data_IF_318785723544
#
_entry.id   IF_318785723544
#
_cell.length_a   1.000
_cell.length_b   1.000
_cell.length_c   1.000
_cell.angle_alpha   90.00
_cell.angle_beta   90.00
_cell.angle_gamma   90.00
#
_symmetry.space_group_name_H-M   'P 1'
#
loop_
_entity.id
_entity.type
_entity.pdbx_description
1 polymer ?
#
# COMPACT_ATOMS: atom_id res chain seq x y z
N UNK A 1 -37.39 59.00 44.60
CA UNK A 1 -36.17 57.54 44.69
C UNK A 1 -36.15 56.40 43.45
N UNK A 2 -35.38 57.23 42.82
CA UNK A 2 -34.68 56.64 41.25
C UNK A 2 -34.01 55.04 41.70
N UNK A 3 -33.68 53.93 41.45
CA UNK A 3 -32.56 53.45 41.56
C UNK A 3 -32.21 52.88 39.72
N UNK A 4 -31.47 53.44 39.92
CA UNK A 4 -31.01 52.94 38.19
C UNK A 4 -30.16 52.15 38.37
N UNK A 5 -30.55 51.14 37.56
CA UNK A 5 -29.77 49.74 36.71
C UNK A 5 -29.24 49.75 35.52
N UNK A 6 -27.86 49.54 35.66
CA UNK A 6 -26.95 49.58 34.08
C UNK A 6 -27.68 48.33 33.58
N UNK A 7 -27.18 48.37 32.27
CA UNK A 7 -27.20 47.48 31.02
C UNK A 7 -25.62 46.97 31.12
N UNK A 8 -26.17 45.55 30.92
CA UNK A 8 -24.90 44.36 30.67
C UNK A 8 -24.58 44.53 29.07
N UNK A 9 -22.72 44.69 28.66
CA UNK A 9 -22.53 44.93 27.27
C UNK A 9 -22.50 43.72 27.37
N UNK A 10 -23.36 43.20 26.12
CA UNK A 10 -23.01 41.74 25.31
C UNK A 10 -21.94 42.32 24.04
N UNK A 11 -20.49 41.71 25.01
CA UNK A 11 -19.54 41.53 23.59
C UNK A 11 -19.89 40.38 22.31
N UNK A 12 -20.13 41.36 21.43
CA UNK A 12 -20.65 40.65 20.08
C UNK A 12 -19.14 40.05 19.39
N UNK A 13 -18.62 38.73 19.78
CA UNK A 13 -17.28 38.03 19.31
C UNK A 13 -17.93 37.70 17.31
N UNK A 14 -18.17 38.56 16.81
CA UNK A 14 -18.49 37.97 15.40
C UNK A 14 -16.76 36.58 15.03
N UNK A 15 -17.15 35.94 14.78
CA UNK A 15 -16.40 34.71 14.70
C UNK A 15 -16.01 35.04 13.14
N UNK A 16 -14.56 35.82 12.82
CA UNK A 16 -14.75 35.73 11.06
C UNK A 16 -13.90 34.28 10.99
N UNK A 17 -14.65 33.18 10.25
CA UNK A 17 -14.20 31.63 9.91
C UNK A 17 -13.58 32.24 8.50
N UNK A 18 -11.85 32.23 8.75
CA UNK A 18 -10.79 31.94 7.83
C UNK A 18 -11.10 30.55 6.86
N UNK A 19 -10.98 30.66 5.87
CA UNK A 19 -10.90 29.15 4.49
C UNK A 19 -10.11 28.96 5.04
N UNK A 20 -9.88 27.76 5.93
CA UNK A 20 -8.73 26.31 6.09
C UNK A 20 -8.40 25.92 4.66
N UNK A 21 -7.56 26.73 4.01
CA UNK A 21 -6.90 25.71 2.64
C UNK A 21 -6.63 24.34 3.29
N UNK A 22 -7.13 23.37 2.55
CA UNK A 22 -6.97 22.18 2.58
C UNK A 22 -5.48 21.73 2.17
N UNK A 23 -4.89 21.55 3.40
CA UNK A 23 -3.46 21.33 2.79
C UNK A 23 -3.61 19.64 2.24
N UNK A 24 -3.52 19.69 1.09
CA UNK A 24 -3.39 17.96 0.44
C UNK A 24 -2.07 17.78 1.11
N UNK A 25 -2.43 16.12 2.30
CA UNK A 25 -1.29 15.35 2.58
C UNK A 25 -0.90 14.65 1.02
N UNK A 26 0.63 15.33 0.77
CA UNK A 26 1.31 14.81 -0.01
C UNK A 26 1.97 14.25 0.53
N UNK A 27 2.14 12.92 0.60
CA UNK A 27 2.86 12.26 0.99
C UNK A 27 4.27 12.03 0.36
N UNK A 28 5.01 13.34 -0.25
CA UNK A 28 6.15 13.28 -0.69
C UNK A 28 7.26 12.85 0.37
N UNK A 29 7.87 11.93 -0.09
CA UNK A 29 8.94 10.95 0.71
C UNK A 29 10.28 12.69 1.07
N UNK A 30 10.07 12.98 1.82
CA UNK A 30 11.29 13.65 2.18
C UNK A 30 11.97 13.07 3.36
N UNK A 31 13.48 13.15 3.07
CA UNK A 31 13.93 12.28 4.04
C UNK A 31 13.66 12.68 5.31
N UNK A 32 13.66 11.72 6.08
CA UNK A 32 13.01 11.78 7.58
C UNK A 32 13.83 12.87 8.68
N UNK A 33 13.46 13.93 9.05
CA UNK A 33 13.89 14.43 10.45
C UNK A 33 14.50 13.71 11.09
N UNK A 34 16.18 13.31 11.68
CA UNK A 34 16.47 12.72 12.62
C UNK A 34 15.53 12.71 14.04
N UNK A 35 15.10 11.61 14.27
CA UNK A 35 14.47 11.48 15.52
C UNK A 35 13.42 10.58 15.78
N UNK A 36 12.33 10.42 14.69
CA UNK A 36 10.93 9.09 14.02
C UNK A 36 11.49 7.90 13.74
N UNK A 37 11.32 6.77 14.26
CA UNK A 37 12.02 5.36 13.71
C UNK A 37 10.90 5.14 12.72
N UNK A 38 10.80 5.46 11.29
CA UNK A 38 10.82 4.41 10.47
C UNK A 38 9.76 3.25 10.78
N UNK A 39 8.88 2.76 10.45
CA UNK A 39 8.28 0.97 10.06
C UNK A 39 9.07 0.84 8.87
N UNK A 40 9.73 -0.52 9.32
CA UNK A 40 10.25 -1.33 8.09
C UNK A 40 9.87 -1.25 6.58
N UNK A 41 8.92 -1.79 6.69
CA UNK A 41 7.83 -1.45 5.41
C UNK A 41 8.07 -0.25 4.68
N UNK A 42 8.03 0.59 5.75
CA UNK A 42 7.93 2.22 4.25
C UNK A 42 9.56 2.26 4.19
N UNK A 43 10.50 2.03 5.12
CA UNK A 43 11.85 2.38 4.82
C UNK A 43 12.09 1.35 3.99
N UNK A 44 11.98 0.13 3.77
CA UNK A 44 12.42 -0.66 2.71
C UNK A 44 11.44 -1.15 1.46
N UNK A 45 10.88 0.53 1.22
CA UNK A 45 9.52 0.17 0.06
C UNK A 45 10.48 0.33 -0.94
N UNK A 46 10.60 -0.36 -2.31
CA UNK A 46 11.06 -0.80 -3.36
C UNK A 46 10.89 1.05 -3.87
N UNK A 47 11.88 1.54 -4.33
CA UNK A 47 12.16 2.81 -4.75
C UNK A 47 12.66 3.25 -6.44
N UNK A 48 13.20 1.73 -6.86
CA UNK A 48 13.29 2.14 -8.30
C UNK A 48 12.34 0.50 -8.81
N UNK A 49 12.48 -0.05 -10.03
CA UNK A 49 11.76 -0.79 -11.06
C UNK A 49 13.20 -2.31 -10.61
N UNK A 50 14.25 -1.56 -10.52
CA UNK A 50 15.33 -2.78 -9.82
C UNK A 50 14.80 -3.21 -8.52
N UNK A 51 14.34 -2.64 -8.19
CA UNK A 51 14.17 -3.03 -6.48
C UNK A 51 13.04 -4.14 -6.18
N UNK A 52 12.27 -3.88 -7.40
CA UNK A 52 11.11 -5.00 -7.36
C UNK A 52 11.38 -5.90 -7.79
N UNK A 53 11.99 -7.56 -7.43
CA UNK A 53 12.36 -8.25 -7.51
C UNK A 53 11.53 -9.32 -8.31
N UNK A 54 10.22 -9.19 -7.54
CA UNK A 54 9.27 -10.37 -8.16
C UNK A 54 8.23 -9.51 -9.36
N UNK A 55 7.46 -10.76 -10.27
CA UNK A 55 6.53 -10.60 -10.93
C UNK A 55 7.72 -9.67 -12.37
N UNK A 56 8.67 -10.28 -12.64
CA UNK A 56 9.85 -8.92 -13.32
C UNK A 56 8.87 -9.20 -14.90
N UNK A 57 8.29 -10.21 -15.60
CA UNK A 57 7.55 -10.31 -16.67
C UNK A 57 6.68 -8.96 -16.33
N UNK A 58 5.85 -8.44 -15.47
CA UNK A 58 4.50 -7.67 -15.21
C UNK A 58 5.66 -6.11 -15.53
N UNK A 59 6.89 -6.05 -15.04
CA UNK A 59 7.73 -5.44 -14.46
C UNK A 59 8.14 -4.46 -15.74
N UNK A 60 9.04 -5.19 -16.72
CA UNK A 60 9.75 -5.05 -17.76
C UNK A 60 8.26 -5.07 -18.98
N UNK A 61 6.73 -5.27 -18.73
CA UNK A 61 5.98 -5.01 -19.72
C UNK A 61 5.25 -4.00 -19.29
N UNK A 62 4.81 -3.53 -18.21
CA UNK A 62 4.87 -1.84 -17.73
C UNK A 62 5.76 -1.24 -18.30
N UNK A 63 7.33 -1.11 -17.86
CA UNK A 63 8.36 -0.84 -18.41
C UNK A 63 8.29 -0.30 -20.10
N UNK A 64 8.55 -1.44 -20.38
CA UNK A 64 8.18 -0.99 -22.18
C UNK A 64 6.88 -0.70 -22.55
N UNK A 65 5.90 -0.84 -21.82
CA UNK A 65 4.77 0.24 -22.76
C UNK A 65 5.15 1.56 -22.34
N UNK A 66 5.73 2.15 -21.36
CA UNK A 66 6.36 3.42 -20.62
C UNK A 66 7.10 3.89 -21.17
N UNK A 67 8.30 3.16 -21.61
CA UNK A 67 9.31 4.08 -22.77
C UNK A 67 9.12 4.00 -23.68
N UNK A 68 8.01 3.07 -24.69
CA UNK A 68 7.34 3.41 -25.86
C UNK A 68 6.41 4.63 -25.64
N UNK A 69 5.83 5.14 -24.86
CA UNK A 69 4.81 6.44 -24.71
C UNK A 69 3.64 5.42 -24.94
N UNK A 70 3.22 4.58 -25.13
CA UNK A 70 2.05 3.70 -25.19
C UNK A 70 1.21 2.99 -23.86
N UNK A 71 1.98 3.91 -22.53
CA UNK A 71 1.04 3.31 -21.29
C UNK A 71 -0.50 3.24 -21.22
N UNK A 72 -1.32 2.19 -21.08
CA UNK A 72 -2.60 1.98 -21.30
C UNK A 72 -3.28 2.42 -20.05
N UNK A 73 -4.57 2.24 -19.65
CA UNK A 73 -5.32 2.57 -18.52
C UNK A 73 -4.79 0.93 -17.73
N UNK A 74 -4.38 0.86 -16.47
CA UNK A 74 -3.79 -0.16 -15.69
C UNK A 74 -4.86 -0.45 -14.71
N UNK A 75 -4.81 -1.83 -14.61
CA UNK A 75 -5.67 -2.67 -13.20
C UNK A 75 -4.95 -3.81 -12.60
N UNK A 76 -3.92 -3.28 -11.74
CA UNK A 76 -3.45 -4.01 -10.59
C UNK A 76 -3.73 -4.57 -9.85
N UNK A 77 -4.03 -5.84 -10.08
CA UNK A 77 -4.77 -6.67 -8.55
C UNK A 77 -4.07 -7.94 -8.08
N UNK A 78 -4.42 -8.48 -6.98
CA UNK A 78 -3.66 -10.20 -6.51
C UNK A 78 -3.81 -9.36 -4.45
N UNK A 79 -2.92 -10.30 -3.76
CA UNK A 79 -3.06 -10.16 -2.41
C UNK A 79 -2.48 -8.78 -2.21
N UNK A 80 -1.93 -8.73 -0.76
CA UNK A 80 -1.65 -7.35 -0.21
C UNK A 80 -0.39 -7.94 0.08
N UNK A 81 0.48 -6.93 -0.02
CA UNK A 81 1.82 -7.49 0.23
C UNK A 81 2.89 -7.81 -0.67
N UNK A 82 2.44 -7.93 -2.20
CA UNK A 82 2.99 -8.21 -3.51
C UNK A 82 3.73 -7.50 -4.28
N UNK A 83 4.07 -5.98 -3.94
CA UNK A 83 4.11 -4.84 -4.79
C UNK A 83 3.63 -4.13 -5.90
N UNK A 84 2.51 -4.25 -5.83
CA UNK A 84 1.26 -4.12 -6.63
C UNK A 84 1.48 -2.00 -6.85
N UNK A 85 1.76 -1.52 -5.26
CA UNK A 85 2.03 0.19 -5.35
C UNK A 85 3.31 0.72 -5.56
N UNK A 86 3.69 -0.34 -4.93
CA UNK A 86 5.52 0.07 -5.08
C UNK A 86 5.66 0.47 -6.83
N UNK A 87 5.37 -0.94 -7.29
CA UNK A 87 5.70 -1.29 -9.29
C UNK A 87 5.25 0.13 -9.89
N UNK A 88 3.87 0.41 -9.49
CA UNK A 88 3.38 1.59 -10.21
C UNK A 88 4.38 2.83 -9.93
N UNK A 89 4.43 3.07 -8.79
CA UNK A 89 5.30 4.49 -7.82
C UNK A 89 6.61 4.53 -8.75
N UNK A 90 7.70 3.22 -8.88
CA UNK A 90 8.67 3.07 -9.37
C UNK A 90 8.66 3.59 -11.14
N UNK A 91 7.55 3.17 -11.73
CA UNK A 91 7.44 3.36 -12.83
C UNK A 91 7.35 4.73 -13.16
N UNK A 92 6.08 5.50 -12.44
CA UNK A 92 5.90 7.02 -12.73
C UNK A 92 7.52 8.20 -11.93
N UNK A 93 7.89 7.35 -10.96
CA UNK A 93 9.42 8.08 -10.84
C UNK A 93 10.45 7.94 -11.59
N UNK A 94 10.58 6.74 -12.39
CA UNK A 94 11.43 6.72 -14.09
C UNK A 94 10.39 7.63 -15.09
N UNK A 95 8.92 7.68 -15.16
CA UNK A 95 8.46 8.06 -16.28
C UNK A 95 8.87 9.65 -16.28
N UNK A 96 8.57 10.92 -14.76
CA UNK A 96 8.56 11.76 -14.71
C UNK A 96 9.26 12.56 -14.16
N UNK A 97 10.05 11.86 -13.41
CA UNK A 97 11.59 12.24 -12.91
C UNK A 97 11.41 13.26 -11.96
N UNK A 98 12.16 14.27 -11.96
CA UNK A 98 11.72 15.77 -11.00
C UNK A 98 10.78 16.14 -11.24
N UNK A 99 9.95 15.68 -12.12
CA UNK A 99 7.93 16.71 -12.39
C UNK A 99 7.33 15.53 -11.64
N UNK A 100 7.57 14.65 -10.41
CA UNK A 100 7.30 13.18 -10.42
C UNK A 100 5.75 13.94 -9.71
N UNK A 101 5.72 14.83 -8.87
CA UNK A 101 5.31 15.38 -7.27
C UNK A 101 3.84 16.36 -8.82
N UNK A 102 4.05 16.95 -9.98
CA UNK A 102 3.13 17.14 -10.60
C UNK A 102 2.38 16.54 -11.71
N UNK A 103 3.00 15.71 -11.55
CA UNK A 103 2.40 14.38 -13.08
C UNK A 103 1.74 13.35 -12.22
N UNK A 104 1.95 13.16 -11.01
CA UNK A 104 0.77 12.29 -10.45
C UNK A 104 0.44 12.87 -9.12
N UNK A 105 -1.45 11.82 -9.38
CA UNK A 105 -1.80 12.29 -8.54
C UNK A 105 -2.32 10.69 -7.82
N UNK A 106 -1.93 10.77 -6.85
CA UNK A 106 -2.51 9.56 -5.61
C UNK A 106 -3.68 9.92 -4.82
N UNK A 107 -4.36 8.84 -4.70
CA UNK A 107 -5.55 9.13 -3.91
C UNK A 107 -5.77 7.36 -3.13
N UNK A 108 -6.56 7.21 -2.19
CA UNK A 108 -6.83 5.97 -2.02
C UNK A 108 -8.27 5.91 -1.54
N UNK A 109 -9.02 5.02 -2.76
CA UNK A 109 -10.49 4.60 -2.90
C UNK A 109 -11.58 4.67 -1.82
N UNK A 110 -10.79 3.90 -0.54
CA UNK A 110 -11.06 3.93 0.68
C UNK A 110 -11.66 4.92 1.51
N UNK A 111 -11.00 6.49 1.29
CA UNK A 111 -11.29 7.68 1.94
C UNK A 111 -12.56 8.10 2.05
N UNK A 112 -12.88 8.35 3.57
CA UNK A 112 -14.07 8.75 3.86
C UNK A 112 -14.95 9.87 3.03
N UNK A 113 -14.30 10.71 2.76
CA UNK A 113 -14.22 12.15 1.78
C UNK A 113 -15.24 11.80 0.93
N UNK A 114 -15.98 10.94 0.65
CA UNK A 114 -17.02 10.43 -0.27
C UNK A 114 -16.45 10.53 -1.91
N UNK A 115 -17.19 10.13 -2.72
CA UNK A 115 -16.88 10.17 -4.24
C UNK A 115 -16.83 10.90 -4.86
N UNK A 116 -17.43 12.04 -4.54
CA UNK A 116 -17.57 13.22 -5.42
C UNK A 116 -16.29 14.08 -4.89
N UNK A 117 -15.74 14.13 -3.49
CA UNK A 117 -14.35 14.75 -3.37
C UNK A 117 -13.04 14.12 -3.85
N UNK A 118 -12.69 12.73 -4.24
CA UNK A 118 -12.14 12.14 -5.47
C UNK A 118 -12.20 12.56 -6.54
N UNK A 119 -13.76 12.76 -7.21
CA UNK A 119 -13.70 12.84 -8.22
C UNK A 119 -13.47 14.62 -8.85
N UNK A 120 -13.45 15.22 -7.85
CA UNK A 120 -13.39 16.53 -8.37
C UNK A 120 -11.94 16.69 -8.11
N UNK A 121 -10.65 16.42 -7.26
CA UNK A 121 -9.35 15.97 -7.36
C UNK A 121 -9.08 15.48 -8.69
N UNK A 122 -9.81 14.85 -8.99
CA UNK A 122 -9.59 14.12 -10.11
C UNK A 122 -9.87 15.09 -11.31
N UNK A 123 -10.40 15.63 -11.16
CA UNK A 123 -11.03 16.42 -12.50
C UNK A 123 -10.19 17.56 -12.48
N UNK A 124 -9.52 18.73 -11.66
CA UNK A 124 -9.05 19.38 -11.37
C UNK A 124 -7.29 19.11 -11.86
N UNK A 125 -7.36 18.03 -11.37
CA UNK A 125 -5.91 17.37 -11.91
C UNK A 125 -5.67 17.23 -13.03
N UNK A 126 -6.72 16.36 -13.87
CA UNK A 126 -6.56 16.23 -15.28
C UNK A 126 -7.16 17.16 -16.37
N UNK A 127 -7.42 18.23 -15.38
CA UNK A 127 -7.61 19.54 -16.43
C UNK A 127 -6.57 20.82 -16.55
N UNK A 128 -5.84 21.03 -15.16
CA UNK A 128 -4.81 21.46 -15.32
C UNK A 128 -3.72 20.95 -16.26
N UNK A 129 -3.81 22.30 -17.20
CA UNK A 129 -2.05 21.42 -18.24
C UNK A 129 -1.14 21.27 -17.49
N UNK A 130 -0.42 20.21 -17.90
CA UNK A 130 0.94 20.55 -18.00
C UNK A 130 1.84 21.31 -18.94
N UNK A 131 2.67 22.23 -18.15
CA UNK A 131 3.57 22.81 -18.69
C UNK A 131 4.68 22.00 -19.43
N UNK A 132 4.73 21.02 -19.54
CA UNK A 132 6.02 19.59 -19.77
C UNK A 132 7.17 20.49 -21.11
N UNK A 133 8.02 21.48 -19.75
CA UNK A 133 9.27 21.61 -20.13
C UNK A 133 9.97 20.34 -20.38
N UNK A 134 10.40 19.35 -21.26
CA UNK A 134 11.41 18.65 -21.35
C UNK A 134 11.20 17.19 -20.63
N UNK A 135 9.92 16.84 -20.42
CA UNK A 135 9.69 15.41 -20.04
C UNK A 135 9.21 14.80 -21.48
N UNK A 136 9.44 13.66 -20.96
CA UNK A 136 9.20 12.87 -21.90
C UNK A 136 7.77 12.03 -22.37
N UNK A 137 7.14 12.38 -21.25
CA UNK A 137 5.77 12.06 -21.26
C UNK A 137 4.72 13.41 -21.45
N UNK A 138 3.70 13.73 -22.00
CA UNK A 138 2.66 14.78 -21.91
C UNK A 138 1.54 14.15 -20.41
N UNK A 139 1.18 12.79 -20.68
CA UNK A 139 0.31 11.88 -19.99
C UNK A 139 0.63 12.52 -18.59
N UNK A 140 -0.60 12.49 -17.54
CA UNK A 140 -0.50 12.28 -16.24
C UNK A 140 -0.83 11.32 -15.75
N UNK A 141 -0.78 10.72 -14.45
CA UNK A 141 -0.87 9.40 -14.13
C UNK A 141 -1.69 9.67 -12.57
N UNK A 142 -3.08 9.31 -12.59
CA UNK A 142 -3.86 9.17 -11.87
C UNK A 142 -3.92 6.94 -11.01
N UNK A 143 -3.22 7.29 -9.87
CA UNK A 143 -3.52 5.72 -8.76
C UNK A 143 -4.68 6.10 -7.85
N UNK A 144 -5.06 5.32 -7.66
CA UNK A 144 -6.30 4.98 -7.01
C UNK A 144 -6.08 3.75 -6.52
N UNK A 145 -5.28 3.82 -5.42
CA UNK A 145 -5.43 2.61 -4.37
C UNK A 145 -6.70 1.99 -3.95
N UNK A 146 -7.04 0.80 -3.49
CA UNK A 146 -8.13 0.08 -3.14
C UNK A 146 -9.43 0.14 -3.65
N UNK A 147 -8.96 0.49 -4.84
CA UNK A 147 -10.52 0.53 -5.97
C UNK A 147 -11.68 -0.29 -5.67
N UNK A 148 -11.39 -1.48 -5.19
CA UNK A 148 -12.28 -2.36 -4.52
C UNK A 148 -13.41 -2.40 -3.34
N UNK A 149 -13.07 -0.89 -2.83
CA UNK A 149 -13.34 -0.35 -1.45
C UNK A 149 -15.10 0.33 -1.89
N UNK A 150 -14.70 1.09 -3.42
CA UNK A 150 -15.55 1.97 -4.14
C UNK A 150 -17.16 1.05 -4.17
N UNK A 151 -18.00 1.79 -3.76
CA UNK A 151 -19.37 1.88 -4.32
C UNK A 151 -19.25 1.50 -6.03
N UNK A 152 -20.25 0.34 -6.18
CA UNK A 152 -20.74 0.20 -8.03
C UNK A 152 -21.01 1.33 -8.20
N UNK A 153 -21.98 2.86 -7.56
CA UNK A 153 -22.23 4.26 -8.22
C UNK A 153 -21.09 4.76 -8.55
N UNK A 154 -19.86 4.65 -7.56
CA UNK A 154 -18.48 5.59 -7.36
C UNK A 154 -18.08 4.96 -9.04
N UNK A 155 -17.62 3.63 -8.90
CA UNK A 155 -17.10 3.04 -10.51
C UNK A 155 -17.65 3.48 -11.21
N UNK A 156 -19.17 3.50 -11.77
CA UNK A 156 -19.62 4.34 -12.64
C UNK A 156 -19.44 5.40 -13.10
N UNK A 157 -19.40 6.46 -11.45
CA UNK A 157 -19.06 7.74 -11.96
C UNK A 157 -17.48 7.56 -12.79
N UNK A 158 -16.67 6.85 -12.20
CA UNK A 158 -14.81 6.62 -12.46
C UNK A 158 -15.03 6.31 -13.67
N UNK A 159 -15.59 5.82 -14.64
CA UNK A 159 -15.65 5.20 -15.73
C UNK A 159 -16.18 6.39 -16.60
N UNK A 160 -16.79 7.08 -16.49
CA UNK A 160 -17.30 8.66 -17.21
C UNK A 160 -16.43 9.32 -17.21
N UNK A 161 -15.10 9.54 -15.59
CA UNK A 161 -14.46 10.37 -15.79
C UNK A 161 -13.13 9.42 -16.89
N UNK A 162 -12.58 8.22 -16.60
CA UNK A 162 -12.02 8.00 -17.36
C UNK A 162 -11.46 8.61 -18.67
N UNK A 163 -13.30 8.18 -19.38
CA UNK A 163 -13.60 7.94 -20.50
C UNK A 163 -13.65 9.82 -20.79
N UNK A 164 -13.27 10.90 -20.30
CA UNK A 164 -13.50 12.29 -20.48
C UNK A 164 -11.85 12.57 -20.62
N UNK A 165 -11.09 12.03 -19.74
CA UNK A 165 -9.76 12.51 -19.89
C UNK A 165 -9.46 11.36 -20.21
N UNK A 166 -9.29 10.31 -21.04
CA UNK A 166 -7.96 9.29 -21.65
C UNK A 166 -7.13 9.87 -22.31
N UNK A 167 -7.15 11.26 -23.12
CA UNK A 167 -6.34 11.84 -24.27
C UNK A 167 -5.17 12.25 -23.36
N UNK A 168 -5.64 12.79 -21.64
CA UNK A 168 -4.72 13.59 -20.95
C UNK A 168 -3.73 12.88 -19.99
N UNK A 169 -5.04 11.97 -19.42
CA UNK A 169 -4.47 11.25 -17.90
C UNK A 169 -4.96 9.74 -18.54
N UNK A 170 -3.45 8.96 -17.70
CA UNK A 170 -3.85 7.88 -17.45
C UNK A 170 -4.25 7.31 -16.34
N UNK A 171 -4.86 6.12 -15.62
CA UNK A 171 -5.42 5.57 -14.49
C UNK A 171 -4.54 4.46 -14.53
N UNK A 172 -4.18 4.19 -12.96
CA UNK A 172 -4.05 3.00 -12.38
C UNK A 172 -4.53 2.83 -11.22
N UNK A 173 -5.63 1.43 -11.68
CA UNK A 173 -6.32 1.06 -10.58
C UNK A 173 -6.06 0.31 -9.11
N UNK A 174 -5.97 -0.23 -8.26
CA UNK A 174 -5.16 -0.73 -7.64
C UNK A 174 -5.88 -1.51 -6.65
N UNK A 175 -6.35 -3.26 -6.82
CA UNK A 175 -7.15 -3.97 -5.84
C UNK A 175 -7.10 -4.93 -5.18
N UNK A 176 -7.64 -5.59 -4.35
CA UNK A 176 -6.96 -6.82 -3.77
C UNK A 176 -7.98 -8.00 -4.67
N UNK A 177 -9.14 -7.38 -5.12
CA UNK A 177 -10.46 -7.97 -5.02
C UNK A 177 -10.64 -7.95 -6.72
N UNK A 178 -10.30 -8.26 -7.44
CA UNK A 178 -11.04 -8.19 -8.92
C UNK A 178 -12.61 -7.74 -9.18
N UNK A 179 -12.57 -8.90 -8.44
CA UNK A 179 -14.39 -9.29 -8.64
C UNK A 179 -15.63 -8.00 -8.46
N UNK A 180 -14.46 -7.49 -7.28
CA UNK A 180 -15.39 -6.21 -7.05
C UNK A 180 -15.45 -5.36 -7.67
N UNK A 181 -14.83 -5.00 -8.61
CA UNK A 181 -14.17 -4.07 -9.91
C UNK A 181 -15.53 -4.19 -11.09
N UNK A 182 -16.36 -3.41 -11.36
CA UNK A 182 -17.19 -3.55 -12.80
C UNK A 182 -16.91 -4.26 -13.79
N UNK A 183 -17.09 -4.95 -14.56
CA UNK A 183 -16.85 -5.30 -15.53
C UNK A 183 -16.86 -3.67 -16.85
N UNK A 184 -17.58 -3.15 -16.90
CA UNK A 184 -17.41 -1.89 -17.45
C UNK A 184 -15.90 -0.91 -17.34
N UNK A 185 -15.13 -0.99 -16.05
CA UNK A 185 -14.03 -0.86 -16.05
C UNK A 185 -12.92 -1.74 -16.35
N UNK A 186 -13.09 -3.01 -16.09
CA UNK A 186 -12.16 -3.68 -16.15
C UNK A 186 -11.62 -4.08 -17.89
N UNK A 187 -12.98 -3.64 -18.78
CA UNK A 187 -12.59 -4.39 -20.02
C UNK A 187 -11.77 -2.71 -20.40
N UNK A 188 -12.05 -1.66 -19.60
CA UNK A 188 -11.16 -0.06 -20.30
C UNK A 188 -9.66 -0.56 -19.79
N UNK A 189 -9.03 -1.36 -18.90
CA UNK A 189 -7.63 -1.35 -18.47
C UNK A 189 -6.80 -2.57 -18.41
N UNK A 190 -5.75 -2.70 -19.24
CA UNK A 190 -4.37 -3.36 -18.62
C UNK A 190 -4.75 -4.41 -17.66
N UNK A 191 -5.35 -5.43 -17.54
CA UNK A 191 -5.28 -6.17 -16.44
C UNK A 191 -3.62 -7.16 -15.95
N UNK A 192 -3.32 -7.05 -14.53
CA UNK A 192 -2.18 -7.51 -14.12
C UNK A 192 -2.59 -8.17 -12.58
N UNK A 193 -1.91 -9.17 -12.74
CA UNK A 193 -1.89 -9.95 -11.69
C UNK A 193 -0.90 -10.35 -11.16
N UNK A 194 -0.46 -9.44 -9.41
CA UNK A 194 0.08 -10.35 -8.75
C UNK A 194 -0.04 -10.94 -8.08
N UNK A 195 0.95 -12.40 -7.95
CA UNK A 195 0.70 -13.64 -7.43
C UNK A 195 1.04 -13.48 -5.86
N UNK A 196 0.98 -13.89 -4.95
CA UNK A 196 1.80 -14.33 -3.62
C UNK A 196 3.44 -14.30 -3.93
N UNK A 197 4.18 -13.37 -3.09
CA UNK A 197 5.27 -13.45 -3.83
C UNK A 197 6.05 -14.81 -3.27
N UNK A 198 6.89 -15.49 -3.93
CA UNK A 198 7.71 -17.07 -3.79
C UNK A 198 9.03 -17.22 -2.63
N UNK A 199 8.70 -17.69 -2.19
CA UNK A 199 10.01 -17.82 -0.49
C UNK A 199 11.28 -17.45 -1.33
N UNK A 200 11.68 -18.01 -2.46
CA UNK A 200 13.17 -17.27 -2.62
C UNK A 200 13.28 -15.87 -2.47
N UNK A 201 11.77 -14.39 -3.51
CA UNK A 201 12.12 -13.79 -3.08
C UNK A 201 11.83 -13.20 -1.70
N UNK A 202 10.95 -13.31 -1.64
CA UNK A 202 10.54 -12.91 0.29
C UNK A 202 12.20 -13.44 0.80
N UNK A 203 12.61 -14.49 0.73
CA UNK A 203 14.15 -14.75 1.64
C UNK A 203 15.25 -13.39 0.75
N UNK A 204 15.40 -13.27 0.19
CA UNK A 204 15.93 -12.46 -0.58
C UNK A 204 16.01 -10.97 -0.42
N UNK A 205 14.78 -10.60 0.12
CA UNK A 205 14.44 -9.05 0.62
C UNK A 205 14.80 -9.63 2.07
N UNK A 206 14.15 -9.97 3.06
CA UNK A 206 14.78 -10.31 3.99
C UNK A 206 15.90 -9.92 4.77
N UNK A 207 16.56 -11.34 3.51
CA UNK A 207 18.02 -10.87 3.77
C UNK A 207 18.87 -9.73 4.25
N UNK A 208 18.24 -8.92 2.62
CA UNK A 208 18.81 -7.41 2.30
C UNK A 208 18.72 -6.61 3.68
N UNK A 209 17.42 -7.00 3.91
CA UNK A 209 16.69 -5.91 5.82
C UNK A 209 17.73 -6.41 6.60
N UNK A 210 17.82 -7.64 6.98
CA UNK A 210 18.71 -8.27 8.01
C UNK A 210 19.94 -7.80 7.78
N UNK A 211 20.52 -7.86 7.07
CA UNK A 211 22.06 -6.82 6.43
C UNK A 211 22.56 -6.05 6.79
N UNK A 212 20.94 -5.35 6.28
CA UNK A 212 21.16 -3.66 6.33
C UNK A 212 20.57 -2.87 7.74
N UNK A 213 19.92 -3.46 8.69
CA UNK A 213 19.76 -3.11 10.31
C UNK A 213 20.68 -4.34 11.27
N UNK A 214 21.47 -4.94 10.59
CA UNK A 214 22.76 -5.84 11.13
C UNK A 214 21.94 -6.53 12.54
N UNK A 215 21.09 -7.32 12.27
CA UNK A 215 20.37 -8.49 12.95
C UNK A 215 21.23 -9.56 12.71
N UNK A 216 20.89 -10.59 14.28
CA UNK A 216 21.50 -11.40 14.39
C UNK A 216 20.16 -12.86 14.33
N UNK A 217 19.56 -13.51 13.06
CA UNK A 217 18.85 -13.73 12.23
C UNK A 217 19.33 -15.89 12.23
N UNK A 218 18.54 -16.54 12.89
CA UNK A 218 19.11 -18.22 12.16
C UNK A 218 18.35 -18.26 11.05
N UNK A 219 18.87 -19.50 10.36
CA UNK A 219 18.40 -19.92 9.38
C UNK A 219 17.07 -20.12 9.60
N UNK A 220 16.46 -20.85 10.68
CA UNK A 220 15.74 -21.71 11.17
C UNK A 220 14.41 -20.58 11.72
N UNK A 221 14.65 -19.45 12.26
CA UNK A 221 14.16 -17.88 12.05
C UNK A 221 13.59 -17.32 10.72
N UNK A 222 14.24 -17.11 9.58
CA UNK A 222 14.36 -16.49 8.34
C UNK A 222 13.34 -17.77 7.91
N UNK A 223 13.32 -19.20 7.58
CA UNK A 223 12.54 -19.81 7.17
C UNK A 223 11.12 -19.62 7.71
N UNK A 224 10.96 -19.71 9.13
CA UNK A 224 9.68 -19.09 9.80
C UNK A 224 8.94 -17.98 9.38
N UNK A 225 9.72 -16.83 9.36
CA UNK A 225 9.24 -15.57 8.58
C UNK A 225 9.11 -15.57 7.11
N UNK A 226 9.05 -16.70 6.29
CA UNK A 226 8.67 -16.62 5.21
C UNK A 226 7.86 -17.57 5.11
N UNK A 227 7.11 -18.62 5.57
CA UNK A 227 6.24 -19.41 6.04
C UNK A 227 5.22 -18.84 6.54
N UNK A 228 5.54 -17.91 7.39
CA UNK A 228 3.95 -16.99 8.20
C UNK A 228 3.81 -16.02 7.25
N UNK A 229 4.60 -15.13 6.55
CA UNK A 229 4.26 -14.19 5.58
C UNK A 229 3.33 -14.49 4.65
N UNK A 230 3.19 -16.08 4.09
CA UNK A 230 2.44 -16.39 2.87
C UNK A 230 2.70 -15.69 1.73
N UNK A 231 3.69 -15.00 1.62
CA UNK A 231 4.00 -14.59 -0.03
C UNK A 231 3.61 -13.21 0.11
N UNK A 232 3.10 -12.36 1.85
CA UNK A 232 3.10 -11.02 1.64
C UNK A 232 4.01 -10.32 2.28
N UNK A 233 4.70 -9.48 2.10
CA UNK A 233 6.34 -9.00 1.99
C UNK A 233 5.80 -8.00 3.38
N UNK A 234 4.49 -7.30 3.58
CA UNK A 234 4.91 -6.35 4.34
C UNK A 234 4.56 -7.18 5.67
N UNK A 235 3.98 -8.36 5.87
CA UNK A 235 3.73 -9.17 7.05
C UNK A 235 4.86 -9.99 7.35
N UNK A 236 5.73 -9.96 6.29
CA UNK A 236 7.23 -10.58 6.77
C UNK A 236 8.20 -9.55 7.06
N UNK A 237 8.18 -7.90 6.98
CA UNK A 237 8.74 -7.16 7.40
C UNK A 237 8.35 -6.97 8.88
N UNK A 238 7.22 -6.85 8.72
CA UNK A 238 6.48 -6.43 10.12
C UNK A 238 7.05 -7.71 11.01
N UNK A 239 6.66 -8.93 10.84
CA UNK A 239 7.05 -10.24 12.07
C UNK A 239 8.47 -9.90 12.09
N UNK A 240 9.48 -9.41 11.27
CA UNK A 240 11.05 -9.64 11.88
C UNK A 240 11.10 -8.49 11.67
N UNK A 241 10.16 -6.93 12.02
CA UNK A 241 10.71 -5.61 13.06
C UNK A 241 9.90 -6.24 14.45
N UNK A 242 8.97 -6.59 14.71
CA UNK A 242 8.33 -6.48 15.59
C UNK A 242 9.31 -8.02 16.75
N UNK A 243 9.64 -9.09 15.81
CA UNK A 243 10.57 -10.15 16.92
C UNK A 243 11.92 -9.52 17.34
N UNK A 244 12.47 -8.60 16.32
CA UNK A 244 13.60 -7.91 16.69
C UNK A 244 13.62 -6.86 17.62
N UNK A 245 12.58 -6.33 18.24
CA UNK A 245 12.14 -5.67 19.90
C UNK A 245 11.98 -6.42 20.49
N UNK A 246 11.13 -7.43 20.51
CA UNK A 246 10.99 -8.40 21.49
C UNK A 246 12.35 -9.45 21.81
N UNK A 247 13.48 -9.82 21.02
CA UNK A 247 14.21 -10.47 21.36
C UNK A 247 15.58 -10.01 20.08
N UNK A 248 17.02 -10.32 21.16
CA UNK A 248 17.71 -9.73 20.53
C UNK A 248 18.52 -10.79 19.21
N UNK A 249 18.69 -12.31 19.99
CA UNK A 249 18.49 -13.21 18.71
C UNK A 249 16.99 -14.13 18.40
N UNK A 250 17.20 -14.07 17.15
CA UNK A 250 16.02 -14.45 16.36
C UNK A 250 16.18 -15.88 16.01
N UNK A 251 15.34 -16.81 16.58
CA UNK A 251 15.20 -17.79 16.34
C UNK A 251 13.85 -18.85 16.33
N UNK A 252 13.70 -18.99 15.31
CA UNK A 252 12.02 -20.10 14.80
C UNK A 252 11.40 -20.21 15.96
N UNK A 253 11.16 -20.03 17.63
CA UNK A 253 10.67 -20.26 18.68
C UNK A 253 10.54 -18.76 18.79
N UNK A 254 11.55 -17.59 18.75
CA UNK A 254 11.47 -16.24 19.09
C UNK A 254 9.91 -15.56 17.86
N UNK A 255 10.02 -15.95 16.59
CA UNK A 255 9.14 -15.71 15.66
C UNK A 255 7.89 -16.09 16.23
N UNK A 256 7.65 -17.48 16.16
CA UNK A 256 6.17 -18.13 16.34
C UNK A 256 5.50 -17.58 17.89
N UNK A 257 6.28 -17.38 18.54
CA UNK A 257 5.93 -16.35 20.19
C UNK A 257 5.63 -15.22 19.91
N UNK A 258 6.40 -14.71 19.03
CA UNK A 258 6.07 -13.14 19.05
C UNK A 258 4.58 -12.66 17.61
N UNK A 259 4.36 -13.71 17.03
CA UNK A 259 3.57 -14.13 15.87
C UNK A 259 1.71 -14.71 16.89
N UNK A 260 2.04 -15.59 18.54
CA UNK A 260 1.14 -15.91 18.39
C UNK A 260 0.50 -17.38 18.17
N UNK A 261 1.72 -17.53 17.47
CA UNK A 261 1.31 -18.95 16.53
C UNK A 261 2.01 -20.23 17.48
N UNK A 262 1.10 -21.38 16.92
CA UNK A 262 1.78 -22.71 18.25
C UNK A 262 3.29 -23.20 16.88
N UNK A 263 3.89 -23.72 17.65
CA UNK A 263 4.93 -23.76 17.06
C UNK A 263 4.56 -25.48 16.16
N UNK A 264 5.28 -25.71 15.04
CA UNK A 264 5.49 -26.79 14.11
C UNK A 264 5.19 -28.15 15.08
N UNK A 265 6.31 -28.27 16.00
CA UNK A 265 6.42 -29.87 16.64
C UNK A 265 4.75 -29.27 17.78
N UNK A 266 4.50 -28.19 18.30
CA UNK A 266 3.69 -28.51 18.90
C UNK A 266 2.01 -29.20 18.17
N UNK A 267 2.05 -28.52 16.95
CA UNK A 267 1.11 -29.23 16.50
C UNK A 267 0.77 -30.27 15.83
N UNK A 268 2.30 -30.91 15.40
CA UNK A 268 2.62 -32.62 15.32
C UNK A 268 2.35 -33.20 16.27
N UNK A 269 2.73 -32.82 17.12
CA UNK A 269 2.52 -33.43 18.73
C UNK A 269 1.21 -33.93 19.36
N UNK A 270 0.21 -32.83 18.71
CA UNK A 270 -1.43 -32.94 19.22
C UNK A 270 -2.07 -33.33 18.00
N UNK A 271 -1.56 -33.36 16.41
CA UNK A 271 -2.21 -34.46 15.63
C UNK A 271 -1.65 -36.17 16.48
N UNK A 272 -0.81 -35.90 16.33
CA UNK A 272 -0.29 -37.32 16.77
C UNK A 272 -1.19 -38.27 18.31
N UNK A 273 -1.58 -37.18 19.30
CA UNK A 273 -2.48 -37.52 19.96
C UNK A 273 -3.49 -37.77 19.40
N UNK A 274 -3.91 -36.80 19.04
CA UNK A 274 -5.63 -37.12 18.32
C UNK A 274 -5.75 -38.46 17.12
N UNK A 275 -4.71 -38.86 16.53
CA UNK A 275 -4.57 -39.46 15.72
C UNK A 275 -4.68 -41.39 16.29
N UNK A 276 -3.98 -41.22 17.77
CA UNK A 276 -3.31 -42.58 18.26
C UNK A 276 -3.35 -42.84 19.62
N UNK A 277 -3.90 -41.66 20.21
CA UNK A 277 -4.55 -41.89 22.04
C UNK A 277 -6.03 -41.97 21.96
N UNK A 278 -6.63 -42.22 23.21
CA UNK A 278 -8.01 -42.20 23.45
C UNK A 278 -8.21 -40.64 23.90
N UNK A 279 -9.29 -40.29 23.69
CA UNK A 279 -10.15 -39.18 23.59
C UNK A 279 -9.81 -38.67 25.16
N UNK A 280 -9.50 -39.11 26.43
CA UNK A 280 -9.84 -38.57 27.42
C UNK A 280 -7.58 -38.00 27.78
N UNK A 281 -7.07 -38.68 27.11
CA UNK A 281 -5.42 -39.39 27.41
C UNK A 281 -5.14 -37.69 26.27
N UNK A 282 -5.76 -37.57 25.54
CA UNK A 282 -5.19 -36.66 24.18
C UNK A 282 -5.93 -35.13 24.86
N UNK A 283 -6.67 -35.05 25.61
CA UNK A 283 -7.15 -33.35 25.84
C UNK A 283 -6.18 -33.50 27.23
N UNK A 284 -6.00 -34.49 28.50
CA UNK A 284 -4.79 -34.37 29.59
C UNK A 284 -3.87 -33.35 28.52
N UNK A 285 -3.22 -33.87 27.65
CA UNK A 285 -1.77 -33.89 26.92
C UNK A 285 -1.94 -32.68 26.22
N UNK A 286 -3.03 -32.19 25.79
CA UNK A 286 -3.38 -30.73 24.86
C UNK A 286 -3.61 -29.75 26.16
N UNK A 287 -4.55 -29.91 27.05
CA UNK A 287 -4.47 -29.00 28.42
C UNK A 287 -3.30 -28.28 28.77
#
# INVERSE_FOLDING_TARGET
MAQTTHPMDIDDHTYTASPDKGKSVVFAGNPPAAGKAIPWVEKYRPQSLDDVAAHRDIVDTIDRLTTENRLPHLLLYGPPGTGKTSTILAVARKLYGSQYQNMILELNASDDRGIDVVRQQIQDFASTQSLSFGVKSSVKLVLLDEADAMTKDAQFALRRVIEKYTKSTRFALICNHVNKIIPALQSRCTRFRFAPLDAVHVTERLKHVIKAEGLDVEDSGLAAFVRLSNGDMRKALNILQSTHMASQQITEEAVYLCTGNPLPKDIELISYWLLNEQFADSFKSIE
#
